data_IF_126048356915
#
_entry.id   IF_126048356915
#
_cell.length_a   1.000
_cell.length_b   1.000
_cell.length_c   1.000
_cell.angle_alpha   90.00
_cell.angle_beta   90.00
_cell.angle_gamma   90.00
#
_symmetry.space_group_name_H-M   'P 1'
#
loop_
_entity.id
_entity.type
_entity.pdbx_description
1 polymer ?
#
# COMPACT_ATOMS: atom_id res chain seq x y z
N UNK A 1 -24.93 -30.50 -0.28
CA UNK A 1 -23.80 -29.61 0.48
C UNK A 1 -23.16 -29.64 0.94
N UNK A 2 -21.99 -29.97 -0.07
CA UNK A 2 -21.14 -30.67 -0.26
C UNK A 2 -19.85 -30.04 1.05
N UNK A 3 -19.59 -30.54 2.33
CA UNK A 3 -18.66 -30.17 3.29
C UNK A 3 -17.13 -29.56 2.83
N UNK A 4 -16.99 -28.14 3.29
CA UNK A 4 -15.74 -27.77 3.62
C UNK A 4 -14.84 -28.62 4.14
N UNK A 5 -13.89 -29.39 3.38
CA UNK A 5 -12.78 -30.19 4.01
C UNK A 5 -12.00 -29.00 4.94
N UNK A 6 -11.72 -29.89 5.97
CA UNK A 6 -10.94 -29.14 7.29
C UNK A 6 -9.50 -28.39 6.71
N UNK A 7 -9.02 -29.04 5.88
CA UNK A 7 -8.04 -28.09 4.75
C UNK A 7 -8.14 -27.00 4.46
N UNK A 8 -9.30 -26.56 3.62
CA UNK A 8 -10.05 -25.65 3.07
C UNK A 8 -10.08 -24.48 4.12
N UNK A 9 -10.78 -24.83 5.04
CA UNK A 9 -11.26 -23.83 6.54
C UNK A 9 -9.84 -23.53 6.84
N UNK A 10 -8.40 -24.46 7.02
CA UNK A 10 -7.40 -23.61 7.34
C UNK A 10 -6.76 -23.29 6.47
N UNK A 11 -6.85 -23.06 5.85
CA UNK A 11 -6.29 -22.20 4.36
C UNK A 11 -6.82 -21.30 4.13
N UNK A 12 -8.44 -21.06 4.22
CA UNK A 12 -9.35 -19.56 4.46
C UNK A 12 -8.69 -19.07 5.89
N UNK A 13 -8.63 -19.39 6.86
CA UNK A 13 -7.88 -18.99 8.16
C UNK A 13 -6.53 -18.31 7.63
N UNK A 14 -5.62 -18.76 7.43
CA UNK A 14 -4.58 -18.47 7.43
C UNK A 14 -4.18 -17.26 5.97
N UNK A 15 -5.50 -17.59 4.90
CA UNK A 15 -5.56 -16.57 4.03
C UNK A 15 -6.01 -15.09 4.92
N UNK A 16 -7.20 -15.31 5.67
CA UNK A 16 -8.07 -14.22 6.09
C UNK A 16 -6.20 -13.27 7.07
N UNK A 17 -5.66 -14.59 8.07
CA UNK A 17 -4.79 -13.59 8.96
C UNK A 17 -3.89 -12.79 8.40
N UNK A 18 -3.40 -13.45 7.02
CA UNK A 18 -2.60 -12.63 6.53
C UNK A 18 -3.03 -11.49 5.72
N UNK A 19 -3.74 -11.38 5.71
CA UNK A 19 -4.77 -9.63 5.32
C UNK A 19 -4.83 -9.16 6.86
N UNK A 20 -5.44 -9.66 7.43
CA UNK A 20 -5.68 -8.82 8.81
C UNK A 20 -3.80 -8.60 9.58
N UNK A 21 -3.48 -9.37 9.51
CA UNK A 21 -1.75 -8.45 9.57
C UNK A 21 -1.05 -7.56 9.22
N UNK A 22 -1.40 -6.83 7.98
CA UNK A 22 -1.08 -5.83 6.92
C UNK A 22 -1.19 -4.92 8.26
N UNK A 23 0.13 -4.16 8.13
CA UNK A 23 0.52 -2.88 8.68
C UNK A 23 -0.44 -2.38 7.82
N UNK A 24 -1.21 -1.18 8.65
CA UNK A 24 -1.78 -0.05 7.88
C UNK A 24 -0.77 1.14 8.88
N UNK A 25 -0.24 1.61 7.63
CA UNK A 25 0.55 2.48 8.11
C UNK A 25 -0.03 3.35 7.61
N UNK A 26 -0.14 4.95 9.04
CA UNK A 26 -0.64 6.19 8.72
C UNK A 26 -0.67 6.63 7.58
N UNK A 27 -1.40 7.33 6.28
CA UNK A 27 -1.38 8.50 5.98
C UNK A 27 -0.39 9.46 6.14
N UNK A 28 0.99 9.32 5.29
CA UNK A 28 1.96 10.43 5.01
C UNK A 28 1.28 11.54 4.35
N UNK A 29 1.51 12.68 4.80
CA UNK A 29 0.94 14.32 4.71
C UNK A 29 2.72 14.99 4.38
N UNK A 30 2.35 15.28 2.81
CA UNK A 30 4.25 15.97 3.08
C UNK A 30 3.99 17.40 1.82
N UNK A 31 4.84 18.06 2.07
CA UNK A 31 5.07 19.50 1.11
C UNK A 31 6.25 19.58 1.06
N UNK A 32 6.46 19.05 -0.54
CA UNK A 32 7.88 19.94 -1.19
C UNK A 32 7.81 21.26 -2.21
N UNK A 33 8.95 22.05 -2.08
CA UNK A 33 8.95 23.09 -2.54
C UNK A 33 10.02 22.83 -3.76
N UNK A 34 9.67 22.98 -4.81
CA UNK A 34 10.40 22.97 -5.71
C UNK A 34 11.38 24.14 -6.45
N UNK A 35 12.08 23.71 -7.19
CA UNK A 35 13.45 24.59 -7.50
C UNK A 35 12.88 26.02 -7.92
N UNK A 36 11.48 25.67 -8.92
CA UNK A 36 10.55 26.86 -9.74
C UNK A 36 9.96 27.95 -8.39
N UNK A 37 10.24 27.59 -6.71
CA UNK A 37 9.19 27.99 -5.66
C UNK A 37 8.24 27.53 -5.74
N UNK A 38 7.70 26.96 -6.46
CA UNK A 38 6.11 25.99 -6.01
C UNK A 38 6.05 25.13 -5.10
N UNK A 39 4.75 25.15 -4.29
CA UNK A 39 4.79 24.73 -2.98
C UNK A 39 3.76 23.22 -3.92
N UNK A 40 4.19 21.74 -3.33
CA UNK A 40 3.64 20.45 -4.09
C UNK A 40 3.37 19.89 -2.84
N UNK A 41 2.04 20.10 -2.69
CA UNK A 41 1.71 19.09 -1.53
C UNK A 41 1.54 17.30 -1.99
N UNK A 42 1.77 16.67 -1.19
CA UNK A 42 2.07 15.38 -1.36
C UNK A 42 0.97 14.12 -0.19
N UNK A 43 0.81 13.31 -0.78
CA UNK A 43 0.02 12.33 0.38
C UNK A 43 0.03 11.15 -0.42
N UNK A 44 0.54 10.31 0.90
CA UNK A 44 0.90 8.61 0.36
C UNK A 44 0.60 8.11 1.58
N UNK A 45 -0.48 6.54 1.51
CA UNK A 45 -0.30 5.43 2.35
C UNK A 45 -0.06 4.84 2.21
N UNK A 46 0.11 3.68 2.82
CA UNK A 46 0.52 2.37 2.87
C UNK A 46 -0.65 1.43 3.00
N UNK A 47 -0.86 0.26 2.46
CA UNK A 47 -1.31 -0.71 2.81
C UNK A 47 -1.08 -2.08 2.65
N UNK A 48 -0.59 -3.09 3.74
CA UNK A 48 -0.04 -4.35 3.56
C UNK A 48 0.98 -4.07 2.34
N UNK A 49 2.08 -3.37 2.13
CA UNK A 49 3.26 -3.46 1.55
C UNK A 49 3.05 -2.48 0.28
N UNK A 50 2.08 -2.08 -0.15
CA UNK A 50 1.46 -1.57 -1.03
C UNK A 50 1.73 -0.30 -0.70
N UNK A 51 2.01 0.93 -1.19
CA UNK A 51 1.92 2.52 -1.12
C UNK A 51 0.82 2.93 -2.43
N UNK A 52 0.21 4.09 -2.02
CA UNK A 52 -0.23 5.23 -3.09
C UNK A 52 0.06 5.77 -2.94
N UNK A 53 0.24 6.77 -3.65
CA UNK A 53 0.24 8.35 -3.15
C UNK A 53 -0.08 9.22 -4.75
N UNK A 54 0.02 10.53 -4.12
CA UNK A 54 -0.61 11.55 -5.04
C UNK A 54 0.04 13.04 -5.16
N UNK A 55 0.44 13.74 -5.94
CA UNK A 55 0.86 14.95 -5.51
C UNK A 55 0.84 15.72 -7.24
N UNK A 56 1.00 16.76 -7.00
CA UNK A 56 1.01 17.44 -8.16
C UNK A 56 1.87 17.28 -9.52
N UNK A 57 2.91 16.23 -9.42
CA UNK A 57 3.21 15.90 -10.61
C UNK A 57 2.29 14.78 -11.37
N UNK A 58 1.32 14.18 -10.65
CA UNK A 58 0.89 12.53 -10.89
C UNK A 58 0.47 11.80 -9.83
N UNK A 59 -0.31 10.97 -9.72
CA UNK A 59 -0.24 9.79 -8.75
C UNK A 59 0.80 8.68 -8.91
N UNK A 60 0.97 7.76 -8.34
CA UNK A 60 1.68 6.32 -7.69
C UNK A 60 1.20 5.52 -7.05
N UNK A 61 1.36 4.54 -7.79
CA UNK A 61 1.13 3.04 -6.88
C UNK A 61 2.71 2.27 -6.67
N UNK A 62 3.17 2.07 -5.55
CA UNK A 62 4.01 1.03 -5.13
C UNK A 62 4.14 0.03 -4.71
N UNK A 63 5.10 -1.39 -4.29
CA UNK A 63 4.76 -2.23 -3.68
C UNK A 63 6.08 -2.58 -3.00
N UNK A 64 6.07 -2.60 -1.73
CA UNK A 64 7.65 -2.95 -0.83
C UNK A 64 7.88 -4.42 -0.51
N UNK A 65 9.07 -4.64 -0.67
CA UNK A 65 9.71 -6.39 -0.16
C UNK A 65 10.67 -5.82 0.23
N UNK A 66 11.17 -5.56 1.50
CA UNK A 66 12.22 -5.17 2.15
C UNK A 66 12.95 -3.91 1.96
N UNK A 67 14.26 -3.76 1.61
CA UNK A 67 14.76 -2.56 0.89
C UNK A 67 14.14 -2.57 -0.43
N UNK A 68 13.70 -3.18 -1.22
CA UNK A 68 13.22 -3.18 -2.43
C UNK A 68 11.89 -2.17 -2.99
N UNK A 69 11.96 -1.01 -3.70
CA UNK A 69 9.89 -0.94 -3.84
C UNK A 69 10.22 -0.57 -5.46
N UNK A 70 9.18 -1.42 -6.10
CA UNK A 70 8.74 -1.23 -6.96
C UNK A 70 7.59 -0.42 -7.65
N UNK A 71 7.32 0.64 -8.42
CA UNK A 71 6.24 1.22 -8.69
C UNK A 71 6.15 2.28 -9.95
N UNK A 72 5.04 2.15 -9.88
CA UNK A 72 4.60 3.29 -11.58
C UNK A 72 3.79 4.26 -10.87
N UNK A 73 4.04 5.21 -11.88
CA UNK A 73 3.40 6.98 -11.62
C UNK A 73 2.15 6.81 -13.15
N UNK A 74 1.34 7.38 -12.55
CA UNK A 74 0.66 7.95 -13.54
C UNK A 74 -0.39 9.44 -13.31
#
# INVERSE_FOLDING_TARGET
>A
MRGVSKDWAAALCLFLAGCAGQPVYDPVLGVYVGRDGQVYPSVSGAVGGVSVGAGSGGGYVSTGFGPIRLGAGF
#
